data_IF_806090396290
#
_entry.id   IF_806090396290
#
_cell.length_a   1.000
_cell.length_b   1.000
_cell.length_c   1.000
_cell.angle_alpha   90.00
_cell.angle_beta   90.00
_cell.angle_gamma   90.00
#
_symmetry.space_group_name_H-M   'P 1'
#
loop_
_entity.id
_entity.type
_entity.pdbx_description
1 polymer ?
#
# COMPACT_ATOMS: atom_id res chain seq x y z
N UNK A 1 8.89 6.86 -3.30
CA UNK A 1 8.26 6.46 -2.21
C UNK A 1 6.99 6.60 -3.75
N UNK A 2 6.01 5.00 -3.86
CA UNK A 2 5.14 5.55 -4.81
C UNK A 2 3.93 5.49 -4.11
N UNK A 3 2.77 6.35 -4.75
CA UNK A 3 1.97 6.58 -4.39
C UNK A 3 0.88 5.89 -5.30
N UNK A 4 -0.31 4.99 -4.61
CA UNK A 4 -1.47 4.37 -5.29
C UNK A 4 -2.67 4.82 -4.88
N UNK A 5 -3.44 5.61 -5.58
CA UNK A 5 -5.24 5.77 -5.11
C UNK A 5 -6.17 5.62 -6.26
N UNK A 6 -5.62 4.73 -7.33
CA UNK A 6 -6.22 4.28 -8.27
C UNK A 6 -5.59 2.88 -9.53
N UNK A 7 -6.56 2.44 -9.62
CA UNK A 7 -5.74 0.95 -10.65
C UNK A 7 -5.21 0.64 -11.27
N UNK A 8 -5.35 1.90 -11.97
CA UNK A 8 -4.30 2.15 -13.40
C UNK A 8 -2.91 2.82 -12.96
N UNK A 9 -2.75 3.18 -11.95
CA UNK A 9 -1.77 3.72 -11.30
C UNK A 9 -0.18 2.67 -10.88
N UNK A 10 -1.58 1.23 -9.96
CA UNK A 10 -0.84 -0.20 -9.64
C UNK A 10 -0.81 -0.50 -11.10
N UNK A 11 -1.47 -0.88 -11.72
CA UNK A 11 -1.34 -1.31 -13.21
C UNK A 11 0.09 -1.17 -13.83
N UNK A 12 0.41 0.35 -14.34
CA UNK A 12 1.55 0.71 -14.36
C UNK A 12 2.61 0.42 -13.80
N UNK A 13 2.48 -0.02 -12.41
CA UNK A 13 3.55 -0.27 -11.59
C UNK A 13 4.43 -1.99 -11.56
N UNK A 14 3.18 -2.66 -12.97
CA UNK A 14 3.09 -3.81 -12.69
C UNK A 14 4.76 -4.52 -13.55
N UNK A 15 5.36 -3.87 -14.20
CA UNK A 15 6.32 -3.96 -14.83
C UNK A 15 7.37 -3.72 -14.23
N UNK A 16 7.35 -2.39 -12.96
CA UNK A 16 8.58 -1.99 -12.34
C UNK A 16 8.99 -2.95 -11.45
N UNK A 17 7.61 -3.59 -10.81
CA UNK A 17 7.65 -4.06 -9.57
C UNK A 17 7.97 -5.74 -9.93
N UNK A 18 8.47 -6.47 -8.70
CA UNK A 18 8.35 -7.64 -8.66
C UNK A 18 6.60 -8.71 -8.63
N UNK A 19 6.54 -9.54 -9.57
CA UNK A 19 5.12 -10.00 -9.85
C UNK A 19 4.00 -10.25 -8.65
N UNK A 20 5.05 -11.11 -7.66
CA UNK A 20 4.79 -11.51 -6.35
C UNK A 20 4.06 -10.35 -5.14
N UNK A 21 4.87 -9.29 -5.50
CA UNK A 21 4.72 -8.09 -4.67
C UNK A 21 3.24 -7.23 -5.87
N UNK A 22 3.10 -6.89 -6.65
CA UNK A 22 1.90 -6.74 -7.49
C UNK A 22 1.30 -7.23 -7.85
N UNK A 23 0.93 -8.94 -7.25
CA UNK A 23 -0.42 -9.67 -7.00
C UNK A 23 -1.07 -9.58 -5.65
N UNK A 24 -0.21 -9.47 -4.79
CA UNK A 24 -0.05 -8.88 -3.51
C UNK A 24 -0.95 -7.43 -3.24
N UNK A 25 -0.43 -6.77 -4.01
CA UNK A 25 -0.93 -4.77 -3.82
C UNK A 25 -2.25 -5.03 -4.45
N UNK A 26 -2.24 -5.83 -5.53
CA UNK A 26 -3.80 -6.02 -6.01
C UNK A 26 -4.72 -6.50 -5.37
N UNK A 27 -4.56 -7.38 -4.68
CA UNK A 27 -5.80 -8.14 -3.52
C UNK A 27 -5.71 -7.16 -3.15
N UNK A 28 -4.79 -6.12 -2.01
CA UNK A 28 -5.10 -5.40 -1.00
C UNK A 28 -6.12 -3.83 -1.36
N UNK A 29 -5.58 -4.01 -3.39
CA UNK A 29 -6.02 -2.83 -3.54
C UNK A 29 -8.12 -3.40 -3.85
N UNK A 30 -8.19 -4.31 -4.27
CA UNK A 30 -9.88 -4.87 -4.54
C UNK A 30 -10.35 -4.87 -2.95
N UNK A 31 -9.61 -4.93 -1.87
CA UNK A 31 -10.16 -5.18 -0.49
C UNK A 31 -10.48 -3.98 0.08
N UNK A 32 -9.67 -2.95 -0.59
CA UNK A 32 -10.02 -1.11 -0.15
C UNK A 32 -10.79 -1.25 -1.33
N UNK A 33 -11.23 -1.26 -2.29
CA UNK A 33 -12.59 -1.29 -2.93
C UNK A 33 -13.86 -1.57 -2.74
N UNK A 34 -13.87 -2.73 -2.15
CA UNK A 34 -14.87 -3.63 -1.60
C UNK A 34 -15.36 -2.71 -0.54
N UNK A 35 -14.46 -2.12 0.28
CA UNK A 35 -14.82 -1.66 1.73
C UNK A 35 -15.11 -0.06 1.61
N UNK A 36 -14.56 0.74 0.69
CA UNK A 36 -14.78 1.73 0.71
C UNK A 36 -15.88 2.53 -0.82
N UNK A 37 -15.89 1.71 -1.72
CA UNK A 37 -16.62 2.17 -2.94
C UNK A 37 -18.15 2.04 -2.36
N UNK A 38 -18.71 3.27 -3.27
CA UNK A 38 -19.87 3.69 -3.06
C UNK A 38 -20.56 3.33 -4.31
N UNK A 39 -20.13 2.52 -4.85
CA UNK A 39 -21.24 1.64 -5.80
C UNK A 39 -20.64 2.18 -7.66
N UNK A 40 -19.65 2.59 -7.19
CA UNK A 40 -18.36 3.56 -8.63
C UNK A 40 -17.73 2.21 -9.24
N UNK A 41 -17.53 2.08 -10.53
CA UNK A 41 -16.49 1.50 -10.97
C UNK A 41 -15.47 1.49 -10.46
N UNK A 42 -14.51 -0.11 -10.71
CA UNK A 42 -12.91 0.20 -9.99
C UNK A 42 -12.10 1.01 -11.23
N UNK A 43 -12.70 1.67 -12.11
CA UNK A 43 -11.89 2.52 -13.14
C UNK A 43 -11.79 3.97 -12.49
N UNK A 44 -12.86 3.84 -12.33
CA UNK A 44 -13.38 5.36 -11.81
C UNK A 44 -13.04 5.62 -10.05
N UNK A 45 -13.06 4.57 -9.55
CA UNK A 45 -12.28 4.62 -7.96
C UNK A 45 -11.50 5.47 -7.83
N UNK A 46 -11.06 6.28 -6.84
CA UNK A 46 -10.09 6.99 -5.95
C UNK A 46 -10.13 7.03 -5.05
N UNK A 47 -8.77 6.10 -4.34
CA UNK A 47 -8.74 5.99 -2.79
C UNK A 47 -8.41 7.61 -2.10
N UNK A 48 -8.96 7.92 -1.29
CA UNK A 48 -8.72 9.09 -0.06
C UNK A 48 -7.42 9.44 0.09
N UNK A 49 -6.84 10.21 -0.19
CA UNK A 49 -5.27 10.92 -0.38
C UNK A 49 -4.53 10.29 0.93
N UNK A 50 -5.73 10.40 2.00
CA UNK A 50 -4.59 9.69 3.52
C UNK A 50 -5.01 8.20 3.54
N UNK A 51 -5.73 7.63 2.91
CA UNK A 51 -5.59 5.97 2.32
C UNK A 51 -5.18 5.36 1.42
N UNK A 52 -4.15 6.66 0.82
CA UNK A 52 -3.57 5.81 -0.67
C UNK A 52 -2.48 4.79 0.30
N UNK A 53 -2.04 3.78 -0.69
CA UNK A 53 -1.03 2.76 -0.81
C UNK A 53 -0.03 3.37 -1.12
N UNK A 54 1.13 3.25 -0.02
CA UNK A 54 2.40 3.65 -0.48
C UNK A 54 3.34 2.30 -0.50
N UNK A 55 4.28 2.36 -1.31
CA UNK A 55 5.23 2.40 -1.94
C UNK A 55 6.38 2.68 -1.41
N UNK A 56 7.28 1.88 -0.43
CA UNK A 56 8.39 2.42 0.12
C UNK A 56 9.43 1.95 -0.68
N UNK A 57 10.99 2.26 -1.60
CA UNK A 57 11.16 2.25 -2.48
C UNK A 57 12.68 1.70 -1.60
N UNK A 58 13.04 2.31 -0.83
CA UNK A 58 14.89 2.21 -0.43
C UNK A 58 14.10 2.26 1.28
N UNK A 59 15.13 1.94 1.90
CA UNK A 59 15.78 1.91 3.32
C UNK A 59 15.50 3.21 4.02
N UNK A 60 16.18 4.15 3.26
CA UNK A 60 15.67 5.58 3.65
C UNK A 60 14.44 5.95 4.10
N UNK A 61 13.41 6.16 3.30
CA UNK A 61 11.97 6.41 3.20
C UNK A 61 11.40 4.89 3.72
N UNK A 62 12.03 3.88 4.36
CA UNK A 62 11.28 3.47 5.44
C UNK A 62 11.63 3.80 7.15
N UNK A 63 13.04 4.06 6.95
CA UNK A 63 13.70 4.85 8.26
C UNK A 63 12.89 6.10 8.61
N UNK A 64 12.81 7.05 7.65
CA UNK A 64 11.89 7.98 7.74
C UNK A 64 10.36 7.72 8.57
N UNK A 65 9.78 6.86 7.69
CA UNK A 65 8.45 6.93 8.13
C UNK A 65 8.79 5.71 9.74
N UNK A 66 9.43 5.44 10.46
CA UNK A 66 9.53 4.71 11.52
C UNK A 66 10.24 5.77 12.37
N UNK A 67 10.50 6.98 12.07
CA UNK A 67 10.72 8.35 12.71
C UNK A 67 9.80 8.27 13.94
N UNK A 68 8.39 8.36 13.30
CA UNK A 68 7.33 8.84 14.35
C UNK A 68 6.49 7.64 14.99
N UNK A 69 7.06 6.76 15.48
CA UNK A 69 6.73 5.17 16.07
C UNK A 69 5.43 5.12 16.25
N UNK A 70 4.72 6.26 17.36
CA UNK A 70 3.39 6.30 17.94
C UNK A 70 2.35 6.84 17.13
N UNK A 71 2.80 7.34 15.82
CA UNK A 71 1.46 6.79 14.47
C UNK A 71 1.26 5.03 13.97
N UNK A 72 2.37 4.45 13.96
CA UNK A 72 2.69 3.27 13.32
C UNK A 72 0.95 2.72 14.43
N UNK A 73 0.35 2.13 13.58
CA UNK A 73 -0.81 1.43 14.51
C UNK A 73 -0.45 -0.42 14.04
N UNK A 74 0.33 -0.74 13.37
CA UNK A 74 0.92 -2.31 13.08
C UNK A 74 2.17 -2.20 12.23
N UNK A 75 2.84 -3.03 11.68
CA UNK A 75 3.92 -3.45 11.61
C UNK A 75 4.01 -5.12 11.12
N UNK A 76 3.93 -6.00 10.37
CA UNK A 76 3.97 -6.83 9.81
C UNK A 76 4.39 -7.38 8.29
N UNK A 77 5.20 -8.82 8.60
CA UNK A 77 5.37 -9.50 8.17
C UNK A 77 4.71 -10.19 7.19
N UNK A 78 4.64 -10.25 5.67
CA UNK A 78 4.03 -10.65 4.94
C UNK A 78 4.73 -12.02 4.31
N UNK A 79 4.71 -12.54 4.13
CA UNK A 79 5.30 -14.41 3.31
C UNK A 79 4.71 -14.17 2.31
N UNK A 80 5.40 -13.76 0.89
CA UNK A 80 5.08 -14.14 -0.44
C UNK A 80 5.90 -15.32 -0.89
N UNK A 81 5.22 -15.59 -1.88
CA UNK A 81 5.84 -16.51 -2.67
C UNK A 81 7.87 -16.81 -3.09
N UNK A 82 7.58 -15.89 -3.04
CA UNK A 82 9.45 -15.47 -3.57
C UNK A 82 9.74 -14.84 -2.55
N UNK A 83 9.45 -13.82 -1.66
CA UNK A 83 9.77 -12.73 -1.11
C UNK A 83 9.24 -12.75 0.20
N UNK A 84 9.50 -11.67 1.06
CA UNK A 84 8.94 -11.01 2.13
C UNK A 84 8.60 -9.53 1.63
N UNK A 85 7.29 -9.03 2.33
CA UNK A 85 6.93 -7.84 2.40
C UNK A 85 7.07 -7.25 3.94
N UNK A 86 7.29 -5.92 3.88
CA UNK A 86 6.91 -5.62 5.18
C UNK A 86 5.17 -4.70 5.10
N UNK A 87 4.69 -4.70 5.78
CA UNK A 87 3.15 -3.62 5.41
C UNK A 87 3.13 -3.66 6.86
N UNK A 88 3.13 -2.09 6.90
CA UNK A 88 2.77 -0.93 7.95
C UNK A 88 1.57 -0.41 7.76
N UNK A 89 0.31 -0.42 8.86
CA UNK A 89 -0.24 0.65 9.05
C UNK A 89 -0.25 1.95 9.84
N UNK A 90 -0.19 3.20 9.13
CA UNK A 90 0.54 4.49 10.17
C UNK A 90 -1.16 5.07 9.90
N UNK A 91 -1.60 5.57 11.29
CA UNK A 91 -2.92 6.05 11.47
C UNK A 91 -2.55 7.52 10.86
N UNK A 92 -3.59 8.17 10.05
CA UNK A 92 -3.38 9.28 8.81
C UNK A 92 -4.74 10.05 9.27
N UNK A 93 -5.41 10.70 8.79
CA UNK A 93 -6.72 11.38 9.29
C UNK A 93 -7.79 10.63 10.01
N UNK A 94 -7.51 10.30 11.05
CA UNK A 94 -8.30 9.67 11.89
C UNK A 94 -8.69 8.00 11.30
N UNK A 95 -7.89 7.41 10.34
CA UNK A 95 -7.99 6.37 9.31
C UNK A 95 -6.70 5.41 9.36
N UNK A 96 -6.66 4.56 8.76
CA UNK A 96 -5.00 3.93 8.06
C UNK A 96 -4.74 3.89 7.29
N UNK A 97 -3.33 4.06 6.99
CA UNK A 97 -2.52 4.32 5.68
C UNK A 97 -1.60 3.02 5.48
N UNK A 98 -1.74 2.47 4.43
CA UNK A 98 -1.44 1.21 3.79
C UNK A 98 0.41 1.38 3.41
N UNK A 99 1.28 1.24 3.92
CA UNK A 99 2.28 1.06 3.37
C UNK A 99 3.31 -0.12 3.43
N UNK A 100 4.05 -0.52 2.29
CA UNK A 100 4.75 -1.23 1.74
C UNK A 100 5.92 -1.45 1.62
N UNK A 101 6.91 -2.12 2.15
CA UNK A 101 8.29 -2.02 1.98
C UNK A 101 8.75 -3.77 1.67
N UNK A 102 10.04 -3.89 0.35
CA UNK A 102 10.38 -5.18 0.02
C UNK A 102 11.77 -5.66 1.38
N UNK A 103 11.16 -6.07 1.99
CA UNK A 103 12.32 -6.63 3.06
C UNK A 103 13.03 -7.67 2.21
#
# INVERSE_FOLDING_TARGET
MKKIQQLRELLALKSEIQKDIADYLETEFWDLYEYLSNGEKVEDFILPYYQAMIILEDTEELNQLMINEMEIEFKEEVILKSLTILRIGIMNDEDIQLHYFKS
#
